data_IF_869103095298
#
_entry.id   IF_869103095298
#
_cell.length_a   1.000
_cell.length_b   1.000
_cell.length_c   1.000
_cell.angle_alpha   90.00
_cell.angle_beta   90.00
_cell.angle_gamma   90.00
#
_symmetry.space_group_name_H-M   'P 1'
#
loop_
_entity.id
_entity.type
_entity.pdbx_description
1 polymer ?
#
# COMPACT_ATOMS: atom_id res chain seq x y z
N UNK A 1 7.07 1.41 14.87
CA UNK A 1 7.98 0.40 14.21
C UNK A 1 7.85 0.49 12.85
N UNK A 2 8.82 0.00 11.82
CA UNK A 2 9.00 -0.01 10.42
C UNK A 2 7.58 -0.92 9.69
N UNK A 3 6.82 -0.56 8.21
CA UNK A 3 6.27 -1.68 7.62
C UNK A 3 7.23 -3.01 7.21
N UNK A 4 8.19 -2.80 7.02
CA UNK A 4 9.50 -4.42 6.60
C UNK A 4 8.44 -5.19 7.93
N UNK A 5 9.22 -4.57 9.30
CA UNK A 5 8.85 -5.61 10.69
C UNK A 5 7.13 -6.23 10.49
N UNK A 6 6.59 -5.18 10.06
CA UNK A 6 4.91 -5.83 10.09
C UNK A 6 4.75 -7.34 9.19
N UNK A 7 5.67 -6.69 8.06
CA UNK A 7 5.39 -8.01 6.75
C UNK A 7 5.74 -9.21 7.25
N UNK A 8 7.11 -8.97 7.67
CA UNK A 8 7.91 -10.14 8.55
C UNK A 8 7.36 -11.01 9.35
N UNK A 9 7.07 -10.29 10.02
CA UNK A 9 6.18 -10.53 11.36
C UNK A 9 4.71 -11.51 10.95
N UNK A 10 4.00 -10.80 9.74
CA UNK A 10 3.25 -11.26 9.34
C UNK A 10 3.16 -13.10 8.69
N UNK A 11 4.37 -12.98 7.88
CA UNK A 11 4.59 -13.91 7.24
C UNK A 11 5.23 -15.21 8.20
N UNK A 12 5.92 -14.59 8.99
CA UNK A 12 6.64 -15.57 9.96
C UNK A 12 5.14 -16.20 10.85
N UNK A 13 4.41 -15.17 11.18
CA UNK A 13 2.72 -15.64 11.80
C UNK A 13 2.32 -17.18 10.87
N UNK A 14 2.67 -16.54 9.76
CA UNK A 14 1.37 -18.05 8.41
C UNK A 14 2.28 -18.55 8.47
N UNK A 15 3.60 -18.89 8.18
CA UNK A 15 4.44 -20.17 7.97
C UNK A 15 5.00 -19.97 6.76
N UNK A 16 4.79 -18.46 6.34
CA UNK A 16 5.29 -18.52 4.57
C UNK A 16 7.01 -18.67 4.81
N UNK A 17 7.55 -18.77 3.86
CA UNK A 17 8.78 -18.42 3.16
C UNK A 17 9.31 -17.38 2.70
N UNK A 18 10.52 -16.92 2.33
CA UNK A 18 10.67 -15.96 1.82
C UNK A 18 10.98 -16.17 0.13
N UNK A 19 10.74 -17.00 0.36
CA UNK A 19 10.65 -17.75 -1.42
C UNK A 19 9.85 -17.57 -1.89
N UNK A 20 8.67 -17.97 -1.23
CA UNK A 20 7.17 -18.26 -1.63
C UNK A 20 6.40 -16.97 -1.73
N UNK A 21 6.91 -15.95 -0.54
CA UNK A 21 6.51 -14.90 -0.55
C UNK A 21 7.00 -14.15 -1.50
N UNK A 22 8.18 -13.81 -1.74
CA UNK A 22 8.66 -13.21 -3.12
C UNK A 22 8.09 -13.46 -4.34
N UNK A 23 8.08 -14.87 -4.65
CA UNK A 23 7.34 -15.25 -5.70
C UNK A 23 6.11 -14.73 -6.15
N UNK A 24 5.45 -14.96 -5.02
CA UNK A 24 3.40 -14.41 -4.93
C UNK A 24 3.60 -12.64 -5.27
N UNK A 25 4.64 -11.57 -4.97
CA UNK A 25 5.08 -10.74 -4.79
C UNK A 25 5.21 -10.29 -6.40
N UNK A 26 6.12 -10.98 -6.94
CA UNK A 26 6.70 -11.09 -8.38
C UNK A 26 7.72 -10.24 -7.91
N UNK A 27 8.13 -10.62 -7.02
CA UNK A 27 9.63 -10.25 -6.21
C UNK A 27 11.22 -10.96 -6.07
N UNK A 28 12.09 -10.55 -6.68
CA UNK A 28 13.39 -11.22 -6.63
C UNK A 28 13.38 -11.17 -5.01
N UNK A 29 14.12 -12.77 -4.73
CA UNK A 29 14.16 -12.58 -3.14
C UNK A 29 14.71 -11.43 -2.31
N UNK A 30 16.16 -10.95 -3.03
CA UNK A 30 16.61 -9.74 -2.62
C UNK A 30 15.81 -8.49 -2.49
N UNK A 31 14.93 -8.44 -3.33
CA UNK A 31 13.93 -7.38 -3.25
C UNK A 31 12.76 -7.38 -2.49
N UNK A 32 12.95 -8.60 -1.99
CA UNK A 32 11.68 -8.93 -0.77
C UNK A 32 12.46 -9.18 0.88
N UNK A 33 13.37 -9.30 0.87
CA UNK A 33 14.60 -8.90 1.76
C UNK A 33 14.36 -7.76 2.51
N UNK A 34 15.05 -6.75 1.08
CA UNK A 34 14.78 -5.23 1.46
C UNK A 34 13.39 -4.79 1.58
N UNK A 35 12.20 -5.22 1.43
CA UNK A 35 10.88 -4.92 1.93
C UNK A 35 10.76 -5.31 3.21
N UNK A 36 11.53 -6.47 3.61
CA UNK A 36 11.07 -6.79 4.81
C UNK A 36 12.41 -6.12 6.13
N UNK A 37 13.26 -5.62 5.15
CA UNK A 37 14.37 -4.67 5.85
C UNK A 37 13.96 -2.99 6.25
N UNK A 38 12.53 -2.93 5.58
CA UNK A 38 12.32 -1.70 5.34
C UNK A 38 13.28 -0.39 4.37
N UNK A 39 13.84 -1.05 4.12
CA UNK A 39 14.54 -0.42 2.99
C UNK A 39 13.72 -0.05 1.35
N UNK A 40 12.69 -0.27 0.83
CA UNK A 40 11.92 -0.50 -0.07
C UNK A 40 10.96 1.06 -0.22
N UNK A 41 10.27 1.33 -1.19
CA UNK A 41 9.55 2.43 -1.16
C UNK A 41 8.36 2.61 -0.64
N UNK A 42 7.97 0.99 -0.51
CA UNK A 42 6.43 0.68 0.85
C UNK A 42 6.39 1.46 1.84
N UNK A 43 7.65 1.42 2.37
CA UNK A 43 8.06 2.54 4.26
C UNK A 43 7.47 3.50 3.92
N UNK A 44 7.45 4.42 2.67
CA UNK A 44 7.14 5.75 2.50
C UNK A 44 5.24 5.47 1.78
N UNK A 45 4.96 4.46 0.55
CA UNK A 45 4.40 4.76 0.39
C UNK A 45 2.62 4.13 0.38
N UNK A 46 3.06 2.88 1.04
CA UNK A 46 2.32 2.12 2.17
C UNK A 46 1.52 3.27 2.89
N UNK A 47 1.78 3.79 4.32
CA UNK A 47 1.41 4.33 4.85
C UNK A 47 0.03 6.14 3.82
N UNK A 48 0.76 6.07 3.26
CA UNK A 48 0.07 7.42 1.82
C UNK A 48 -1.03 6.42 1.39
N UNK A 49 -0.64 5.55 0.65
CA UNK A 49 -1.94 4.65 0.29
C UNK A 49 -3.32 4.08 1.20
N UNK A 50 -2.52 3.82 2.52
CA UNK A 50 -4.11 4.12 3.62
C UNK A 50 -4.21 5.24 4.02
N UNK A 51 -3.54 6.56 3.79
CA UNK A 51 -4.46 7.73 4.04
C UNK A 51 -5.12 8.51 2.68
N UNK A 52 -4.57 8.18 1.65
CA UNK A 52 -6.05 7.83 0.49
C UNK A 52 -6.92 7.30 0.63
N UNK A 53 -7.12 6.07 1.21
CA UNK A 53 -7.95 5.32 1.63
C UNK A 53 -9.07 6.31 2.60
N UNK A 54 -8.18 6.66 3.65
CA UNK A 54 -8.97 7.01 4.25
C UNK A 54 -9.58 8.57 3.72
N UNK A 55 -9.34 9.72 3.50
CA UNK A 55 -9.56 10.60 2.98
C UNK A 55 -10.44 10.38 1.50
N UNK A 56 -10.26 9.82 0.91
CA UNK A 56 -11.43 9.09 -0.01
C UNK A 56 -12.54 8.35 0.18
N UNK A 57 -12.61 7.91 1.48
CA UNK A 57 -13.55 7.20 2.47
C UNK A 57 -13.87 5.82 1.35
N UNK A 58 -12.85 4.73 1.07
CA UNK A 58 -12.77 4.01 0.08
C UNK A 58 -11.70 2.74 0.72
N UNK A 59 -12.39 1.46 0.57
CA UNK A 59 -11.40 0.93 1.20
C UNK A 59 -10.21 0.42 0.14
N UNK A 60 -8.70 0.20 0.84
CA UNK A 60 -7.59 0.04 0.02
C UNK A 60 -7.43 -0.67 -1.21
N UNK A 61 -8.34 -2.22 -1.25
CA UNK A 61 -7.92 -2.81 -2.22
C UNK A 61 -8.79 -1.74 -3.12
N UNK A 62 -9.73 -1.00 -3.54
CA UNK A 62 -10.74 -0.40 -4.29
C UNK A 62 -9.87 0.91 -5.14
N UNK A 63 -8.77 1.16 -4.33
CA UNK A 63 -7.82 2.15 -5.08
C UNK A 63 -6.92 1.67 -6.23
N UNK A 64 -6.50 -0.02 -5.85
CA UNK A 64 -5.52 -0.55 -6.65
C UNK A 64 -6.42 -1.42 -7.81
N UNK A 65 -7.54 -1.82 -7.43
CA UNK A 65 -8.06 -2.70 -8.57
C UNK A 65 -9.85 -2.49 -8.00
N UNK A 66 -10.35 -2.72 -9.23
CA UNK A 66 -12.18 -2.23 -9.38
C UNK A 66 -12.43 -4.22 -8.63
N UNK A 67 -11.64 -5.35 -8.94
CA UNK A 67 -12.30 -6.18 -8.15
C UNK A 67 -11.79 -6.42 -6.70
N UNK A 68 -10.98 -5.84 -6.36
CA UNK A 68 -10.42 -5.42 -4.99
C UNK A 68 -9.15 -6.49 -4.75
N UNK A 69 -8.80 -7.39 -5.90
CA UNK A 69 -8.20 -8.53 -5.89
C UNK A 69 -6.55 -7.86 -6.45
N UNK A 70 -5.15 -8.55 -5.74
CA UNK A 70 -4.02 -8.41 -6.37
C UNK A 70 -3.77 -8.75 -7.95
N UNK A 71 -4.61 -9.60 -8.56
CA UNK A 71 -4.31 -10.55 -9.72
C UNK A 71 -4.46 -9.50 -10.75
N UNK A 72 -5.43 -8.50 -10.58
CA UNK A 72 -6.39 -7.61 -11.32
C UNK A 72 -6.13 -6.16 -11.92
N UNK A 73 -4.48 -6.11 -10.75
CA UNK A 73 -3.83 -4.88 -10.89
C UNK A 73 -3.45 -4.46 -12.12
N UNK A 74 -3.36 -3.27 -12.99
CA UNK A 74 -2.76 -3.00 -14.19
C UNK A 74 -1.85 -1.73 -13.53
N UNK A 75 -0.79 -1.47 -14.23
CA UNK A 75 0.15 -0.24 -14.50
C UNK A 75 -1.10 0.84 -14.81
N UNK A 76 -1.09 2.13 -14.05
CA UNK A 76 -1.61 2.97 -14.23
C UNK A 76 -3.00 2.98 -13.65
N UNK A 77 -3.80 1.67 -13.24
CA UNK A 77 -4.61 1.91 -12.69
C UNK A 77 -4.80 2.43 -11.43
N UNK A 78 -4.30 2.46 -10.27
CA UNK A 78 -3.86 3.18 -9.38
C UNK A 78 -4.20 4.54 -9.69
N UNK A 79 -3.67 5.06 -9.86
CA UNK A 79 -3.81 6.79 -10.24
C UNK A 79 -5.30 7.51 -10.84
N UNK A 80 -5.79 6.17 -11.80
CA UNK A 80 -6.53 6.29 -12.63
C UNK A 80 -7.43 6.44 -11.70
N UNK A 81 -8.03 5.25 -10.42
CA UNK A 81 -9.05 5.37 -9.49
C UNK A 81 -9.16 6.18 -8.63
N UNK A 82 -7.43 6.32 -8.26
CA UNK A 82 -8.10 7.64 -7.11
C UNK A 82 -7.83 8.89 -7.72
N UNK A 83 -7.85 9.01 -9.10
CA UNK A 83 -8.54 10.28 -9.62
C UNK A 83 -10.10 10.35 -9.70
N UNK A 84 -10.52 8.99 -10.42
CA UNK A 84 -11.81 9.03 -10.17
C UNK A 84 -12.84 8.86 -8.72
N UNK A 85 -12.52 8.57 -7.93
CA UNK A 85 -12.11 8.27 -6.47
C UNK A 85 -12.02 9.88 -5.76
N UNK A 86 -11.10 10.52 -5.76
CA UNK A 86 -11.17 11.94 -5.27
C UNK A 86 -12.43 13.46 -6.51
N UNK A 87 -12.54 12.82 -7.82
CA UNK A 87 -13.22 13.62 -8.27
C UNK A 87 -14.99 13.66 -7.61
N UNK A 88 -15.56 12.06 -7.51
CA UNK A 88 -16.53 12.03 -6.97
C UNK A 88 -16.89 11.99 -5.77
N UNK A 89 -15.28 12.57 -4.79
CA UNK A 89 -15.78 13.36 -3.78
C UNK A 89 -15.44 14.28 -3.77
N UNK A 90 -15.84 14.83 -4.55
CA UNK A 90 -15.07 16.53 -4.79
C UNK A 90 -13.75 16.98 -4.07
N UNK A 91 -12.86 16.73 -4.01
CA UNK A 91 -11.77 17.31 -3.07
C UNK A 91 -10.94 17.48 -4.30
N UNK A 92 -10.13 18.59 -3.86
CA UNK A 92 -8.91 19.13 -5.17
C UNK A 92 -7.85 18.27 -4.85
N UNK A 93 -6.72 18.45 -6.22
CA UNK A 93 -5.24 18.21 -5.83
C UNK A 93 -4.98 18.65 -4.37
N UNK A 94 -4.72 19.60 -4.21
CA UNK A 94 -4.55 20.44 -3.32
C UNK A 94 -5.13 20.33 -1.79
N UNK A 95 -6.25 20.27 -1.25
CA UNK A 95 -6.48 19.12 -0.46
C UNK A 95 -5.95 17.87 -0.07
N UNK A 96 -5.35 16.95 -1.27
CA UNK A 96 -5.06 15.72 -1.37
C UNK A 96 -3.50 15.60 -1.21
N UNK A 97 -3.16 16.41 -1.32
CA UNK A 97 -1.27 16.46 -1.49
C UNK A 97 -1.17 17.14 0.27
N UNK A 98 -1.98 18.08 0.83
CA UNK A 98 -2.16 19.04 1.89
C UNK A 98 -2.59 17.76 3.18
N UNK A 99 -3.05 16.82 2.42
CA UNK A 99 -3.21 15.90 3.40
C UNK A 99 -2.42 14.54 3.52
N UNK A 100 -1.83 14.25 3.05
CA UNK A 100 -0.64 13.82 2.65
C UNK A 100 0.88 14.37 3.02
N UNK A 101 0.21 15.66 3.80
CA UNK A 101 1.84 16.17 3.24
C UNK A 101 2.80 15.74 2.69
N UNK A 102 2.38 15.97 1.45
CA UNK A 102 3.22 15.92 0.02
C UNK A 102 3.56 17.00 -0.97
N UNK A 103 4.11 17.31 -1.81
CA UNK A 103 3.86 18.47 -3.02
C UNK A 103 2.60 17.81 -3.60
N UNK A 104 1.96 19.26 -4.31
CA UNK A 104 1.29 19.30 -5.60
C UNK A 104 1.69 18.20 -6.80
N UNK A 105 2.78 18.49 -7.13
CA UNK A 105 3.55 17.49 -7.73
C UNK A 105 3.76 16.69 -8.04
N UNK A 106 3.64 15.61 -6.65
CA UNK A 106 3.89 15.13 -5.99
C UNK A 106 2.50 13.86 -6.52
N UNK A 107 1.76 14.72 -5.49
CA UNK A 107 -0.09 14.12 -5.85
C UNK A 107 -0.64 13.90 -7.11
N UNK A 108 0.28 14.64 -8.09
CA UNK A 108 -0.31 14.40 -9.55
C UNK A 108 0.62 13.64 -10.10
N UNK A 109 1.48 13.28 -9.67
CA UNK A 109 2.10 11.55 -10.11
C UNK A 109 1.76 10.64 -9.92
N UNK A 110 0.79 10.93 -8.50
CA UNK A 110 -0.01 9.54 -8.21
C UNK A 110 -1.28 9.60 -9.12
N UNK A 111 -1.64 10.64 -9.42
CA UNK A 111 -3.05 10.74 -10.18
C UNK A 111 -2.43 10.26 -11.74
N UNK A 112 -1.31 10.28 -12.13
CA UNK A 112 -0.80 10.22 -13.29
C UNK A 112 -0.16 8.62 -13.46
N UNK A 113 -0.33 8.14 -12.54
CA UNK A 113 -0.11 6.59 -12.70
C UNK A 113 1.12 6.24 -12.83
N UNK A 114 2.68 7.32 -12.24
CA UNK A 114 4.06 7.34 -11.91
C UNK A 114 4.90 7.64 -10.79
N UNK A 115 3.84 7.41 -9.94
CA UNK A 115 4.25 7.26 -8.52
C UNK A 115 4.73 6.13 -7.93
N UNK A 116 5.50 5.67 -7.16
CA UNK A 116 5.66 4.06 -6.36
C UNK A 116 4.73 3.18 -6.31
N UNK A 117 3.29 3.91 -5.77
CA UNK A 117 1.94 3.35 -5.57
C UNK A 117 1.99 2.05 -6.49
N UNK A 118 2.07 2.61 -7.83
CA UNK A 118 1.72 1.49 -9.00
C UNK A 118 2.17 0.06 -8.78
N UNK A 119 3.19 0.02 -8.07
CA UNK A 119 4.69 -1.23 -7.57
C UNK A 119 4.17 -1.37 -6.34
N UNK A 120 4.02 -0.42 -5.64
CA UNK A 120 4.20 -1.04 -3.85
C UNK A 120 2.78 -1.39 -3.77
N UNK A 121 1.27 -1.05 -4.27
CA UNK A 121 0.18 -0.90 -3.67
C UNK A 121 -0.31 -2.50 -4.13
N UNK A 122 0.02 -2.65 -5.37
CA UNK A 122 0.01 -4.15 -5.70
C UNK A 122 0.66 -5.40 -5.16
N UNK A 123 1.85 -4.92 -4.69
CA UNK A 123 2.90 -5.98 -3.81
C UNK A 123 2.16 -5.98 -2.37
N UNK A 124 1.58 -5.05 -2.02
CA UNK A 124 0.81 -4.96 -0.61
C UNK A 124 -0.36 -5.72 -0.77
N UNK A 125 -1.31 -5.59 -1.67
CA UNK A 125 -2.25 -6.49 -1.75
C UNK A 125 -2.08 -7.71 -2.35
N UNK A 126 -0.81 -8.34 -2.77
CA UNK A 126 -0.81 -9.91 -3.37
C UNK A 126 0.00 -9.70 -1.50
N UNK A 127 0.24 -9.28 -0.76
CA UNK A 127 0.62 -10.17 0.56
C UNK A 127 -0.23 -9.86 1.36
N UNK A 128 -1.00 -9.15 1.42
CA UNK A 128 -2.43 -8.75 2.23
C UNK A 128 -3.22 -10.28 2.15
N UNK A 129 -3.06 -10.82 0.48
CA UNK A 129 -4.22 -11.82 0.09
C UNK A 129 -3.74 -13.09 0.37
N UNK A 130 -2.07 -13.23 0.58
CA UNK A 130 -1.42 -14.36 0.94
C UNK A 130 -1.09 -14.84 2.15
N UNK A 131 -1.63 -13.65 3.53
CA UNK A 131 -2.15 -14.08 4.58
C UNK A 131 -3.23 -14.22 5.21
N UNK A 132 -4.17 -13.78 4.08
CA UNK A 132 -5.53 -13.72 4.11
C UNK A 132 -6.65 -13.00 5.44
N UNK A 133 -5.49 -11.08 4.91
CA UNK A 133 -5.93 -9.74 5.97
C UNK A 133 -6.64 -9.11 4.95
N UNK A 134 -7.40 -8.27 5.58
CA UNK A 134 -7.68 -7.18 4.41
C UNK A 134 -6.32 -5.90 4.37
N UNK A 135 -5.66 -5.66 3.57
CA UNK A 135 -4.47 -4.93 2.78
C UNK A 135 -4.44 -3.25 4.15
N UNK A 136 -5.50 -2.83 4.13
CA UNK A 136 -5.22 -1.40 5.22
C UNK A 136 -4.85 -1.78 6.33
N UNK A 137 -5.30 -3.01 7.19
CA UNK A 137 -4.80 -3.88 8.41
C UNK A 137 -3.16 -3.89 8.23
N UNK A 138 -2.23 -4.15 7.01
CA UNK A 138 -0.56 -3.70 7.22
C UNK A 138 -0.73 -2.51 7.81
N UNK A 139 -1.38 -1.56 7.49
CA UNK A 139 -0.90 0.01 7.55
C UNK A 139 -1.42 0.38 9.18
N UNK A 140 -2.61 -0.19 9.22
CA UNK A 140 -3.19 -0.25 10.31
C UNK A 140 -3.57 -1.13 11.57
N UNK A 141 -2.78 -1.93 12.03
CA UNK A 141 -2.83 -3.02 13.05
C UNK A 141 -3.96 -2.85 13.90
N UNK A 142 -4.45 -3.40 14.19
CA UNK A 142 -6.06 -2.98 15.31
C UNK A 142 -6.69 -1.49 15.39
N UNK A 143 -6.52 -0.90 14.19
CA UNK A 143 -7.33 0.24 14.06
C UNK A 143 -6.12 1.50 14.46
N UNK A 144 -4.64 1.48 14.36
CA UNK A 144 -3.83 2.25 15.11
C UNK A 144 -2.93 2.17 13.88
N UNK A 145 -2.12 3.65 13.26
CA UNK A 145 -1.05 3.43 12.21
C UNK A 145 -0.26 2.54 12.72
N UNK A 146 0.68 1.77 12.18
CA UNK A 146 1.56 1.16 12.95
C UNK A 146 3.11 1.63 13.34
N UNK A 147 3.13 3.25 12.54
CA UNK A 147 3.83 4.15 13.15
C UNK A 147 3.63 4.32 14.84
N UNK A 148 2.77 4.71 15.07
CA UNK A 148 2.53 4.84 16.93
C UNK A 148 2.50 3.30 17.82
N UNK A 149 2.82 2.53 16.89
CA UNK A 149 3.23 1.22 17.55
C UNK A 149 4.21 1.12 18.23
N UNK A 150 5.00 0.50 19.53
CA UNK A 150 6.48 0.06 20.09
C UNK A 150 6.30 -1.01 19.93
N UNK A 151 5.42 -2.42 19.49
CA UNK A 151 5.56 -3.44 19.02
C UNK A 151 4.30 -3.71 18.28
N UNK A 152 4.18 -4.61 17.61
CA UNK A 152 3.14 -5.74 16.74
C UNK A 152 2.33 -6.44 17.69
N UNK A 153 1.33 -6.35 17.39
CA UNK A 153 0.53 -7.10 18.13
C UNK A 153 0.14 -9.13 17.89
#
# INVERSE_FOLDING_TARGET
MKLGDVIKKERDKKGLSVEDTAARLSLSVDEYQKLEAGESAAEVWGPHLAHIAIELETPTSRLLAESGRSADCKPGQAGTLIKGHRERRQKTIEQMAQALEISKEEYEQVEQGSSPIEQVGPQMLAFAEAIEQPVFNLFYPCGLPFQELDDYP
#
